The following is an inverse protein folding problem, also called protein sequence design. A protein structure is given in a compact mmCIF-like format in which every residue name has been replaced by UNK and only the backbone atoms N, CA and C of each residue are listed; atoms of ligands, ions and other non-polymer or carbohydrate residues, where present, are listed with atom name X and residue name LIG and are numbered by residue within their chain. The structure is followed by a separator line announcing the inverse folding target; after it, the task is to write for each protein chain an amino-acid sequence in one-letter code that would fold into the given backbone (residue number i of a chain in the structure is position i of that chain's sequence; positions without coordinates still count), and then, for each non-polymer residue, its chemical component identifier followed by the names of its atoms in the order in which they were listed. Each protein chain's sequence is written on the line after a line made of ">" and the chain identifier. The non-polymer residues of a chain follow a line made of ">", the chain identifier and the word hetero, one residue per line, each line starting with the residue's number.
data_IF_784168318101
#
_entry.id   IF_784168318101
#
_cell.length_a   1.000
_cell.length_b   1.000
_cell.length_c   1.000
_cell.angle_alpha   90.00
_cell.angle_beta   90.00
_cell.angle_gamma   90.00
#
_symmetry.space_group_name_H-M   'P 1'
#
loop_
_entity.id
_entity.type
_entity.pdbx_description
1 polymer ?
#
# COMPACT_ATOMS: atom_id res chain seq x y z
N UNK A 1 -21.65 -53.23 60.04
CA UNK A 1 -22.30 -51.90 59.20
C UNK A 1 -21.01 -51.64 58.63
N UNK A 2 -20.89 -52.32 57.12
CA UNK A 2 -20.46 -51.81 56.05
C UNK A 2 -19.95 -50.35 55.58
N UNK A 3 -19.03 -50.50 54.77
CA UNK A 3 -18.96 -50.89 53.22
C UNK A 3 -18.11 -50.43 52.64
N UNK A 4 -17.14 -51.20 51.47
CA UNK A 4 -16.36 -50.92 50.74
C UNK A 4 -15.61 -49.37 50.59
N UNK A 5 -14.30 -49.85 50.37
CA UNK A 5 -13.32 -49.11 49.34
C UNK A 5 -13.99 -49.44 47.97
N UNK A 6 -13.36 -48.61 46.65
CA UNK A 6 -12.11 -47.85 46.60
C UNK A 6 -12.44 -46.60 45.78
N UNK A 7 -10.96 -46.30 45.17
CA UNK A 7 -10.60 -45.42 43.67
C UNK A 7 -9.68 -44.18 44.02
N UNK A 8 -8.60 -43.91 43.46
CA UNK A 8 -7.99 -42.97 43.25
C UNK A 8 -8.73 -42.08 42.18
N UNK A 9 -8.69 -41.03 41.96
CA UNK A 9 -8.74 -40.10 40.63
C UNK A 9 -7.65 -39.27 40.77
N UNK A 10 -6.75 -39.37 40.22
CA UNK A 10 -5.79 -38.53 38.73
C UNK A 10 -6.38 -37.19 38.61
N UNK A 11 -5.81 -36.19 39.77
CA UNK A 11 -6.06 -34.58 39.20
C UNK A 11 -4.91 -34.05 37.94
N UNK A 12 -5.74 -34.54 36.73
CA UNK A 12 -5.14 -34.40 35.46
C UNK A 12 -4.69 -32.90 35.65
N UNK A 13 -3.99 -32.28 34.89
CA UNK A 13 -3.71 -30.83 34.49
C UNK A 13 -5.07 -30.61 33.68
N UNK A 14 -6.09 -30.32 33.89
CA UNK A 14 -7.04 -28.93 33.05
C UNK A 14 -5.93 -27.92 31.58
N UNK A 15 -6.33 -29.48 30.64
CA UNK A 15 -5.05 -28.75 29.18
C UNK A 15 -6.36 -28.16 29.04
N UNK A 16 -5.74 -26.52 28.68
CA UNK A 16 -6.46 -25.39 28.39
C UNK A 16 -6.22 -25.30 26.76
N UNK A 17 -7.50 -25.61 26.34
CA UNK A 17 -7.20 -26.06 24.60
C UNK A 17 -7.16 -24.64 23.49
N UNK A 18 -5.81 -24.87 22.86
CA UNK A 18 -5.45 -23.81 22.20
C UNK A 18 -6.01 -22.70 21.94
N UNK A 19 -6.09 -21.27 22.57
CA UNK A 19 -6.59 -20.36 22.08
C UNK A 19 -6.47 -19.82 20.90
N UNK A 20 -6.12 -20.65 19.61
CA UNK A 20 -5.72 -20.16 18.73
C UNK A 20 -5.93 -19.32 17.58
N UNK A 21 -7.60 -19.62 17.89
CA UNK A 21 -8.80 -19.01 17.10
C UNK A 21 -8.90 -17.38 17.65
N UNK A 22 -8.77 -17.26 18.91
CA UNK A 22 -8.89 -15.59 19.49
C UNK A 22 -7.72 -15.09 19.31
N UNK A 23 -6.56 -15.29 19.42
CA UNK A 23 -5.08 -14.09 19.18
C UNK A 23 -5.30 -14.25 18.20
N UNK A 24 -5.39 -15.21 16.94
CA UNK A 24 -5.49 -14.54 15.48
C UNK A 24 -6.08 -13.79 15.39
N UNK A 25 -7.78 -13.87 15.88
CA UNK A 25 -8.69 -12.74 15.44
C UNK A 25 -8.21 -11.22 16.13
N UNK A 26 -7.72 -11.15 17.37
CA UNK A 26 -7.25 -10.28 18.39
C UNK A 26 -6.21 -9.47 17.22
N UNK A 27 -5.29 -10.45 16.93
CA UNK A 27 -3.93 -9.73 16.04
C UNK A 27 -4.83 -8.73 14.44
N UNK A 28 -5.46 -9.36 14.07
CA UNK A 28 -6.51 -8.94 12.51
C UNK A 28 -7.07 -7.68 12.97
N UNK A 29 -7.62 -7.65 14.29
CA UNK A 29 -8.67 -6.69 14.15
C UNK A 29 -7.45 -5.11 14.37
N UNK A 30 -6.39 -5.88 15.46
CA UNK A 30 -5.18 -4.98 15.40
C UNK A 30 -4.42 -3.98 14.36
N UNK A 31 -4.31 -5.10 13.56
CA UNK A 31 -3.67 -4.17 12.56
C UNK A 31 -4.53 -3.78 11.72
N UNK A 32 -5.97 -4.38 11.24
CA UNK A 32 -6.94 -3.23 10.91
C UNK A 32 -6.82 -2.55 10.80
N UNK A 33 -6.94 -2.03 12.54
CA UNK A 33 -7.45 -0.34 13.61
C UNK A 33 -5.82 0.49 12.97
N UNK A 34 -4.72 -0.17 13.11
CA UNK A 34 -3.99 0.63 12.64
C UNK A 34 -3.31 0.79 11.41
N UNK A 35 -4.24 0.62 10.46
CA UNK A 35 -4.38 0.33 9.21
C UNK A 35 -5.01 1.85 8.35
N UNK A 36 -6.21 1.88 9.59
CA UNK A 36 -7.42 2.50 9.11
C UNK A 36 -7.16 4.01 8.67
N UNK A 37 -6.09 4.76 9.51
CA UNK A 37 -5.91 6.32 8.53
C UNK A 37 -4.74 5.86 7.41
N UNK A 38 -4.74 4.80 7.20
CA UNK A 38 -3.53 5.00 5.96
C UNK A 38 -4.56 4.29 4.78
N UNK A 39 -5.82 3.78 5.05
CA UNK A 39 -6.34 2.96 3.88
C UNK A 39 -7.67 4.62 3.80
N UNK A 40 -7.95 5.41 4.71
CA UNK A 40 -8.33 6.22 4.32
C UNK A 40 -7.89 7.48 3.18
N UNK A 41 -6.24 7.63 3.44
CA UNK A 41 -5.54 8.22 2.64
C UNK A 41 -5.64 7.80 1.46
N UNK A 42 -5.52 6.90 0.91
CA UNK A 42 -5.23 6.03 -0.29
C UNK A 42 -6.71 5.72 -1.12
N UNK A 43 -7.67 5.95 -0.38
CA UNK A 43 -9.11 5.93 -0.94
C UNK A 43 -9.63 7.24 -1.26
N UNK A 44 -9.05 8.21 -0.55
CA UNK A 44 -9.18 9.53 -0.98
C UNK A 44 -7.92 9.93 -2.57
N UNK A 45 -7.06 9.19 -2.40
CA UNK A 45 -6.08 9.45 -3.64
C UNK A 45 -6.64 8.67 -4.48
N UNK A 46 -8.05 7.67 -4.48
CA UNK A 46 -8.39 6.99 -5.49
C UNK A 46 -9.68 7.61 -5.99
N UNK A 47 -10.24 8.26 -4.94
CA UNK A 47 -11.69 8.91 -5.19
C UNK A 47 -11.85 10.08 -5.76
N UNK A 48 -10.62 10.89 -5.07
CA UNK A 48 -10.56 12.53 -4.88
C UNK A 48 -11.75 13.25 -4.01
N UNK A 49 -13.01 12.33 -3.84
CA UNK A 49 -13.59 13.21 -3.12
C UNK A 49 -13.95 12.50 -1.61
N UNK A 50 -14.44 13.24 -0.71
CA UNK A 50 -14.35 12.70 1.01
C UNK A 50 -15.76 12.37 0.99
N UNK A 51 -16.50 12.17 0.60
CA UNK A 51 -17.60 11.26 1.24
C UNK A 51 -17.53 9.86 0.48
N UNK A 52 -16.98 9.81 -1.08
CA UNK A 52 -16.99 8.58 -1.66
C UNK A 52 -15.80 7.82 -1.17
N UNK A 53 -14.89 8.52 -0.57
CA UNK A 53 -13.45 7.84 0.18
C UNK A 53 -13.68 6.95 1.15
N UNK A 54 -14.66 7.65 2.58
CA UNK A 54 -15.25 7.54 3.58
C UNK A 54 -16.37 6.08 3.33
N UNK A 55 -17.13 6.55 2.40
CA UNK A 55 -17.57 4.91 1.80
C UNK A 55 -16.84 3.51 1.55
N UNK A 56 -15.96 4.00 0.65
CA UNK A 56 -15.18 2.85 -0.13
C UNK A 56 -14.32 2.22 1.26
N UNK A 57 -14.10 3.32 2.06
CA UNK A 57 -13.33 2.58 3.03
C UNK A 57 -13.85 1.86 4.26
N UNK A 58 -15.22 2.26 4.60
CA UNK A 58 -16.17 1.55 5.15
C UNK A 58 -16.22 0.19 4.75
N UNK A 59 -16.73 -0.08 3.31
CA UNK A 59 -17.29 -1.07 2.44
C UNK A 59 -16.14 -2.29 2.43
N UNK A 60 -14.30 -1.57 2.31
CA UNK A 60 -13.39 -2.64 2.26
C UNK A 60 -13.30 -2.99 3.62
N UNK A 61 -13.63 -2.16 4.79
CA UNK A 61 -13.31 -2.94 5.96
C UNK A 61 -14.46 -3.99 6.79
N UNK A 62 -15.46 -3.15 5.79
CA UNK A 62 -17.01 -4.92 6.44
C UNK A 62 -16.12 -5.79 5.60
N UNK A 63 -16.44 -5.90 3.50
CA UNK A 63 -15.68 -7.02 3.17
C UNK A 63 -14.39 -7.73 3.86
N UNK A 64 -13.30 -7.23 4.36
CA UNK A 64 -12.57 -7.53 5.04
C UNK A 64 -12.44 -8.10 6.54
N UNK A 65 -13.51 -7.83 7.42
CA UNK A 65 -14.07 -8.45 8.27
C UNK A 65 -14.98 -9.80 8.23
N UNK A 66 -15.70 -9.70 6.77
CA UNK A 66 -16.65 -10.22 6.02
C UNK A 66 -15.60 -12.30 5.86
N UNK A 67 -14.55 -11.45 5.14
CA UNK A 67 -13.29 -12.27 4.71
C UNK A 67 -12.03 -12.77 5.71
N UNK A 68 -12.20 -12.06 6.96
CA UNK A 68 -11.23 -12.33 7.74
C UNK A 68 -10.67 -13.85 7.60
N UNK A 69 -11.07 -15.12 7.79
CA UNK A 69 -10.39 -16.27 7.18
C UNK A 69 -9.98 -16.73 6.42
N UNK A 70 -10.12 -15.77 5.39
CA UNK A 70 -9.34 -15.95 3.89
C UNK A 70 -8.03 -15.36 3.82
N UNK A 71 -7.96 -14.45 5.09
CA UNK A 71 -6.27 -13.67 5.54
C UNK A 71 -5.40 -14.86 5.79
N UNK A 72 -4.48 -15.39 5.28
CA UNK A 72 -3.11 -15.75 5.99
C UNK A 72 -2.31 -15.40 6.42
N UNK A 73 -2.19 -15.42 8.01
CA UNK A 73 -1.30 -14.82 8.77
C UNK A 73 0.24 -14.81 8.76
N UNK A 74 0.65 -13.95 9.18
CA UNK A 74 2.75 -13.65 8.60
C UNK A 74 2.61 -13.33 6.98
N UNK A 75 1.58 -13.23 6.48
CA UNK A 75 1.40 -12.19 4.87
C UNK A 75 1.13 -10.79 5.18
N UNK A 76 1.78 -10.34 3.98
CA UNK A 76 1.68 -8.65 4.09
C UNK A 76 -0.25 -8.17 4.45
N UNK A 77 -0.25 -7.93 5.62
CA UNK A 77 -2.11 -7.44 5.61
C UNK A 77 -2.38 -6.11 5.24
N UNK A 78 -1.25 -5.35 4.66
CA UNK A 78 -1.17 -4.06 3.91
C UNK A 78 -1.90 -4.37 2.62
N UNK A 79 -1.02 -5.46 2.06
CA UNK A 79 -1.21 -5.51 0.76
C UNK A 79 -2.41 -6.06 0.48
N UNK A 80 -2.60 -6.95 1.26
CA UNK A 80 -3.99 -7.79 1.06
C UNK A 80 -5.17 -6.97 1.17
N UNK A 81 -5.19 -5.65 2.42
CA UNK A 81 -6.46 -4.62 2.50
C UNK A 81 -6.39 -4.05 1.58
N UNK A 82 -5.21 -3.40 0.31
CA UNK A 82 -5.19 -2.65 -0.51
C UNK A 82 -5.73 -3.63 -1.85
N UNK A 83 -5.42 -4.76 -1.73
CA UNK A 83 -6.52 -5.67 -2.61
C UNK A 83 -7.86 -5.54 -2.35
N UNK A 84 -8.48 -5.42 -1.57
CA UNK A 84 -9.79 -5.59 -1.08
C UNK A 84 -10.28 -4.31 -1.20
N UNK A 85 -9.57 -3.27 -1.07
CA UNK A 85 -10.09 -1.98 -1.07
C UNK A 85 -9.61 -1.57 -2.82
N UNK A 86 -8.94 -1.40 -3.51
CA UNK A 86 -8.83 -1.32 -4.72
C UNK A 86 -10.15 -2.41 -5.86
N UNK A 87 -10.63 -3.46 -5.81
CA UNK A 87 -11.34 -4.29 -6.13
C UNK A 87 -12.85 -3.55 -5.84
N UNK A 88 -12.72 -3.42 -4.54
CA UNK A 88 -14.19 -2.61 -4.44
C UNK A 88 -14.37 -1.07 -5.11
N UNK A 89 -13.36 -0.21 -5.33
CA UNK A 89 -12.88 0.80 -6.30
C UNK A 89 -13.47 0.65 -7.55
N UNK A 90 -12.88 -0.59 -8.15
CA UNK A 90 -13.04 -1.18 -9.33
C UNK A 90 -14.89 -1.30 -9.50
N UNK A 91 -15.36 -2.23 -8.64
CA UNK A 91 -16.48 -2.10 -8.52
C UNK A 91 -17.17 -1.26 -8.91
N UNK A 92 -17.14 -0.40 -7.93
CA UNK A 92 -18.47 1.30 -8.08
C UNK A 92 -17.60 2.16 -8.85
N UNK A 93 -16.77 1.77 -9.47
CA UNK A 93 -16.48 2.76 -11.00
C UNK A 93 -17.09 1.93 -12.21
N UNK A 94 -17.19 0.90 -11.97
CA UNK A 94 -17.95 -0.18 -12.96
C UNK A 94 -19.43 -0.03 -12.92
N UNK A 95 -19.81 0.12 -11.81
CA UNK A 95 -21.63 0.27 -11.64
C UNK A 95 -21.47 2.13 -12.18
N UNK A 96 -20.86 2.81 -11.84
CA UNK A 96 -21.24 4.37 -12.14
C UNK A 96 -21.15 4.68 -13.90
N UNK A 97 -20.30 3.80 -14.49
CA UNK A 97 -20.47 3.65 -15.77
C UNK A 97 -21.79 3.26 -16.43
N UNK A 98 -21.77 2.51 -16.20
CA UNK A 98 -23.78 2.33 -16.18
C UNK A 98 -24.97 2.60 -16.13
N UNK A 99 -24.63 4.09 -15.32
CA UNK A 99 -25.13 5.26 -14.84
C UNK A 99 -25.39 6.48 -15.05
N UNK A 100 -24.24 7.17 -15.82
CA UNK A 100 -23.41 8.04 -15.69
C UNK A 100 -24.48 9.42 -15.34
N UNK A 101 -24.57 10.45 -14.12
CA UNK A 101 -23.66 11.75 -14.68
C UNK A 101 -23.81 12.43 -12.98
N UNK A 102 -22.04 12.60 -12.73
CA UNK A 102 -21.68 13.50 -11.38
C UNK A 102 -20.49 14.26 -11.47
N UNK A 103 -20.41 15.14 -11.34
CA UNK A 103 -19.76 16.50 -10.98
C UNK A 103 -18.48 16.35 -10.24
N UNK A 104 -17.26 16.72 -10.43
CA UNK A 104 -16.03 16.25 -9.91
C UNK A 104 -15.86 17.96 -8.95
N UNK A 105 -15.97 17.51 -7.29
CA UNK A 105 -15.34 17.84 -5.98
C UNK A 105 -14.43 18.32 -5.48
N UNK A 106 -13.83 19.33 -4.99
CA UNK A 106 -12.68 19.75 -5.34
C UNK A 106 -11.70 18.90 -3.46
N UNK A 107 -10.48 18.74 -3.96
CA UNK A 107 -9.62 18.14 -2.55
C UNK A 107 -9.35 18.68 -1.64
N UNK A 108 -9.93 19.33 -0.48
CA UNK A 108 -9.48 19.88 0.51
C UNK A 108 -9.36 18.71 2.15
N UNK A 109 -9.04 17.31 1.74
CA UNK A 109 -8.83 16.57 2.49
C UNK A 109 -7.57 16.26 3.36
N UNK A 110 -6.79 17.03 2.88
CA UNK A 110 -5.26 16.65 3.37
C UNK A 110 -4.90 17.82 4.09
N UNK A 111 -6.02 18.84 4.57
CA UNK A 111 -5.13 19.61 5.55
C UNK A 111 -4.97 19.59 7.39
N UNK A 112 -4.11 18.85 7.27
CA UNK A 112 -3.62 18.29 8.70
C UNK A 112 -3.54 19.95 9.80
N UNK A 113 -3.91 20.14 11.00
CA UNK A 113 -3.86 21.06 11.58
C UNK A 113 -1.99 21.55 11.66
N UNK A 114 -1.75 22.25 11.49
CA UNK A 114 0.16 23.03 11.68
C UNK A 114 -0.25 24.05 11.33
N UNK A 115 0.95 24.63 11.48
CA UNK A 115 1.03 26.25 11.43
C UNK A 115 0.95 26.69 10.18
N UNK A 116 0.62 28.37 9.88
CA UNK A 116 -0.01 28.59 8.93
C UNK A 116 0.74 27.99 7.29
N UNK A 117 2.05 28.37 7.59
CA UNK A 117 3.18 27.67 6.35
C UNK A 117 2.67 26.17 6.00
N UNK A 118 3.26 25.23 7.02
CA UNK A 118 2.67 23.77 7.16
C UNK A 118 1.26 23.37 5.94
N UNK A 119 0.21 24.29 6.71
CA UNK A 119 -1.12 24.01 5.80
C UNK A 119 -1.02 24.60 4.01
N UNK A 120 -0.02 25.46 4.19
CA UNK A 120 0.31 25.71 2.36
C UNK A 120 0.70 24.91 1.73
N UNK A 121 2.19 24.70 2.71
CA UNK A 121 3.00 23.68 1.55
C UNK A 121 2.22 22.06 1.75
N UNK A 122 1.25 21.51 2.54
CA UNK A 122 0.54 20.41 2.73
C UNK A 122 -0.92 20.60 1.71
N UNK A 123 -1.14 22.27 1.05
CA UNK A 123 -2.20 21.96 0.29
C UNK A 123 -1.82 21.72 -1.02
N UNK A 124 -0.09 22.31 -1.42
CA UNK A 124 0.56 22.48 -2.57
C UNK A 124 0.77 20.94 -2.95
N UNK A 125 1.07 20.22 -1.91
CA UNK A 125 1.78 18.51 -2.07
C UNK A 125 0.46 18.11 -2.76
N UNK A 126 -0.77 18.09 -1.48
CA UNK A 126 -1.76 17.63 -2.16
C UNK A 126 -2.19 17.80 -3.29
N UNK A 127 -2.52 18.68 -3.87
CA UNK A 127 -2.87 19.58 -5.42
C UNK A 127 -1.82 18.58 -6.40
N UNK A 128 -0.44 18.53 -5.98
CA UNK A 128 0.54 17.44 -7.11
C UNK A 128 0.32 16.50 -7.02
N UNK A 129 -0.20 15.66 -5.99
CA UNK A 129 -0.71 14.49 -5.62
C UNK A 129 -1.85 14.04 -6.72
N UNK A 130 -2.87 15.03 -6.51
CA UNK A 130 -3.82 15.00 -7.37
C UNK A 130 -4.14 15.31 -8.99
N UNK A 131 -2.57 15.75 -9.43
CA UNK A 131 -2.34 15.98 -10.94
C UNK A 131 -1.93 14.70 -11.44
N UNK A 132 -0.88 13.82 -10.62
CA UNK A 132 -0.88 12.32 -10.78
C UNK A 132 -1.84 11.38 -11.57
N UNK A 133 -1.38 11.05 -12.59
CA UNK A 133 -2.28 9.74 -13.17
C UNK A 133 -2.42 8.70 -11.85
N UNK A 134 -3.73 8.32 -11.55
CA UNK A 134 -4.33 7.38 -11.03
C UNK A 134 -3.17 6.05 -10.63
N UNK A 135 -2.52 5.55 -11.48
CA UNK A 135 -1.73 3.84 -11.47
C UNK A 135 -0.20 4.43 -10.44
N UNK A 136 -0.08 5.66 -10.89
CA UNK A 136 1.54 6.42 -10.55
C UNK A 136 1.59 6.98 -9.08
N UNK A 137 0.13 7.69 -8.89
CA UNK A 137 -0.51 7.68 -7.11
C UNK A 137 -0.48 6.40 -6.70
N UNK A 138 -1.17 5.93 -6.85
CA UNK A 138 -1.85 4.30 -6.11
C UNK A 138 -0.77 3.83 -6.14
N UNK A 139 0.37 3.23 -6.57
CA UNK A 139 1.99 2.79 -6.57
C UNK A 139 2.80 3.70 -5.31
N UNK A 140 2.57 4.90 -5.93
CA UNK A 140 3.67 5.61 -4.75
C UNK A 140 2.61 5.66 -2.99
N UNK A 141 1.72 5.57 -3.55
CA UNK A 141 1.17 5.53 -1.83
C UNK A 141 1.34 4.32 -1.25
N UNK A 142 1.04 2.84 -1.94
CA UNK A 142 1.76 1.84 -1.60
C UNK A 142 2.78 1.65 -0.91
N UNK A 143 4.16 2.36 -1.76
CA UNK A 143 5.48 2.54 -1.42
C UNK A 143 5.62 2.96 -0.05
N UNK A 144 5.07 4.65 -0.07
CA UNK A 144 5.56 5.69 0.62
C UNK A 144 4.53 5.38 1.82
N UNK A 145 3.52 4.99 1.95
CA UNK A 145 2.63 5.04 2.95
C UNK A 145 2.51 3.86 3.82
N UNK A 146 2.32 2.85 3.24
CA UNK A 146 2.10 1.23 3.43
C UNK A 146 3.15 0.44 3.64
N UNK A 147 4.45 0.84 2.98
CA UNK A 147 6.43 0.27 3.19
C UNK A 147 5.72 -0.68 2.65
N UNK A 148 5.14 -1.07 1.34
CA UNK A 148 5.32 -2.27 0.32
C UNK A 148 6.55 -1.90 -0.39
N UNK A 149 7.09 -3.40 -0.75
CA UNK A 149 8.37 -4.00 -1.77
C UNK A 149 7.46 -3.16 -2.95
N UNK A 150 8.45 -3.30 -3.96
CA UNK A 150 7.71 -3.48 -5.16
C UNK A 150 7.32 -4.98 -6.23
N UNK A 151 7.51 -6.00 -5.78
CA UNK A 151 7.22 -7.03 -5.74
C UNK A 151 5.56 -7.12 -5.15
N UNK A 152 5.16 -6.54 -4.22
CA UNK A 152 4.04 -6.74 -3.60
C UNK A 152 3.14 -5.77 -3.80
N UNK A 153 3.76 -4.76 -4.59
CA UNK A 153 2.93 -3.39 -5.17
C UNK A 153 2.80 -4.10 -6.49
N UNK A 154 3.40 -5.09 -7.11
CA UNK A 154 3.19 -5.62 -8.71
C UNK A 154 2.03 -6.56 -8.68
N UNK A 155 2.04 -7.26 -7.60
CA UNK A 155 1.03 -8.18 -7.33
C UNK A 155 0.00 -7.84 -6.59
N UNK A 156 -0.47 -6.77 -5.95
CA UNK A 156 -1.59 -6.36 -5.77
C UNK A 156 -2.40 -5.28 -6.80
N UNK A 157 -1.37 -5.12 -7.85
CA UNK A 157 -2.03 -4.52 -8.52
C UNK A 157 -2.30 -5.08 -10.03
N UNK A 158 -1.65 -6.21 -9.95
CA UNK A 158 -1.64 -6.99 -11.15
C UNK A 158 -0.53 -6.54 -12.47
N UNK A 159 0.61 -5.81 -11.95
CA UNK A 159 0.95 -5.19 -13.11
C UNK A 159 2.99 -6.34 -13.19
N UNK A 160 3.97 -6.01 -13.94
CA UNK A 160 5.04 -6.10 -13.80
C UNK A 160 5.93 -5.61 -12.42
N UNK A 161 6.67 -6.32 -12.12
CA UNK A 161 7.69 -5.46 -11.47
C UNK A 161 7.98 -4.02 -11.56
N UNK A 162 8.99 -4.43 -12.82
CA UNK A 162 9.14 -3.20 -13.85
C UNK A 162 8.68 -2.20 -13.89
N UNK A 163 7.15 -2.34 -14.07
CA UNK A 163 5.79 -1.50 -14.30
C UNK A 163 5.60 -1.06 -12.80
N UNK A 164 5.38 -1.90 -11.98
CA UNK A 164 5.46 -0.69 -10.32
C UNK A 164 6.72 0.22 -9.95
N UNK A 165 8.07 -0.56 -10.26
CA UNK A 165 9.10 0.72 -10.19
C UNK A 165 9.24 1.84 -11.12
N UNK A 166 8.80 1.49 -12.36
CA UNK A 166 8.58 2.92 -12.86
C UNK A 166 7.74 3.85 -12.91
N UNK A 167 6.40 3.42 -12.70
CA UNK A 167 5.45 4.36 -11.90
C UNK A 167 5.41 5.27 -10.93
N UNK A 168 6.08 4.38 -9.69
CA UNK A 168 6.99 5.03 -8.78
C UNK A 168 8.15 6.49 -8.84
N UNK A 169 8.76 5.84 -9.74
CA UNK A 169 10.11 6.50 -10.58
C UNK A 169 9.49 8.13 -11.04
N UNK A 170 8.12 7.84 -11.89
CA UNK A 170 8.21 8.70 -12.07
C UNK A 170 6.77 9.51 -11.68
N UNK A 171 6.29 8.84 -10.73
CA UNK A 171 5.21 9.92 -9.41
C UNK A 171 6.41 10.62 -8.59
N UNK A 172 7.47 10.18 -8.29
CA UNK A 172 8.64 10.91 -7.86
C UNK A 172 9.42 12.49 -8.30
N UNK A 173 9.55 11.94 -9.68
CA UNK A 173 9.59 12.90 -11.08
C UNK A 173 9.04 13.88 -10.84
N UNK A 174 7.97 13.63 -10.95
CA UNK A 174 7.00 14.67 -11.78
C UNK A 174 6.46 15.47 -10.35
N UNK A 175 6.35 14.46 -9.00
CA UNK A 175 6.13 15.46 -7.77
C UNK A 175 7.48 16.93 -7.71
N UNK A 176 9.02 16.28 -7.89
CA UNK A 176 9.78 16.88 -7.49
C UNK A 176 10.19 18.15 -8.64
N UNK A 177 9.29 18.21 -10.13
CA UNK A 177 9.44 19.02 -10.78
C UNK A 177 8.23 19.89 -10.29
N UNK A 178 6.67 19.89 -9.82
CA UNK A 178 6.23 20.31 -9.72
C UNK A 178 6.32 21.30 -8.24
N UNK A 179 6.78 20.63 -7.24
CA UNK A 179 6.93 21.06 -6.30
C UNK A 179 8.39 22.07 -5.80
N UNK A 180 9.56 21.58 -6.82
CA UNK A 180 10.75 22.43 -6.40
C UNK A 180 10.60 23.33 -7.38
N UNK A 181 10.26 22.90 -8.33
CA UNK A 181 10.50 24.20 -9.74
C UNK A 181 11.41 24.21 -10.76
N UNK A 182 11.85 22.81 -10.98
CA UNK A 182 13.35 22.50 -11.44
C UNK A 182 14.60 22.39 -10.53
N UNK A 183 14.98 20.84 -10.70
CA UNK A 183 16.25 20.43 -11.07
C UNK A 183 16.72 19.91 -12.12
N UNK A 184 16.51 20.85 -12.79
CA UNK A 184 17.04 20.57 -14.38
C UNK A 184 18.84 20.41 -14.12
N UNK A 185 19.48 19.45 -13.77
CA UNK A 185 20.90 19.25 -13.66
C UNK A 185 20.75 17.75 -13.51
N UNK A 186 22.08 17.13 -13.68
CA UNK A 186 22.25 15.88 -13.56
C UNK A 186 21.09 14.23 -14.31
N UNK A 187 21.78 14.40 -15.60
CA UNK A 187 21.92 13.32 -16.56
C UNK A 187 22.37 13.83 -18.10
N UNK A 188 22.73 14.75 -18.27
CA UNK A 188 23.64 14.56 -19.90
C UNK A 188 25.12 13.32 -19.18
N UNK A 189 24.84 12.21 -19.18
CA UNK A 189 25.73 10.91 -19.77
C UNK A 189 26.95 11.51 -20.50
N UNK A 190 27.46 12.29 -20.91
CA UNK A 190 28.79 12.70 -21.81
C UNK A 190 28.68 10.91 -22.22
N UNK A 191 28.37 11.15 -23.73
CA UNK A 191 28.13 9.80 -24.89
C UNK A 191 29.89 9.99 -25.52
N UNK A 192 31.00 10.20 -24.53
CA UNK A 192 32.34 10.05 -24.85
C UNK A 192 33.19 8.93 -23.68
N UNK A 193 32.52 7.69 -23.64
CA UNK A 193 33.75 6.34 -23.62
C UNK A 193 32.89 5.53 -24.19
N UNK A 194 32.61 5.66 -25.68
CA UNK A 194 32.37 4.43 -26.63
C UNK A 194 33.97 4.72 -27.60
N UNK A 195 34.88 3.84 -27.58
CA UNK A 195 36.21 3.97 -27.90
C UNK A 195 37.19 4.66 -26.99
N UNK A 196 37.85 3.07 -26.33
CA UNK A 196 38.97 2.07 -26.75
C UNK A 196 38.75 0.79 -26.24
N UNK A 197 38.58 -0.16 -27.28
CA UNK A 197 38.79 -1.35 -27.02
C UNK A 197 39.54 -2.25 -28.78
N UNK A 198 40.59 -1.60 -29.27
CA UNK A 198 41.17 -2.18 -29.93
C UNK A 198 42.50 -1.99 -29.72
N UNK A 199 43.10 -3.19 -29.54
CA UNK A 199 44.41 -3.25 -30.30
C UNK A 199 45.12 -2.96 -28.37
N UNK A 200 46.42 -3.50 -27.94
CA UNK A 200 47.57 -4.09 -28.45
C UNK A 200 48.25 -5.18 -27.88
N UNK A 201 47.39 -6.69 -27.89
CA UNK A 201 48.14 -7.64 -26.96
C UNK A 201 49.09 -8.40 -28.04
N UNK A 202 50.35 -7.76 -27.44
CA UNK A 202 51.83 -8.34 -28.05
C UNK A 202 52.28 -8.76 -27.30
N UNK A 203 53.06 -10.20 -26.87
CA UNK A 203 54.16 -10.82 -26.48
C UNK A 203 54.85 -10.25 -25.15
N UNK A 204 55.97 -11.77 -24.66
CA UNK A 204 56.02 -12.94 -24.55
C UNK A 204 56.59 -13.54 -23.26
N UNK A 205 56.59 -14.64 -22.77
CA UNK A 205 57.91 -15.45 -22.29
C UNK A 205 57.94 -15.04 -20.56
N UNK A 206 58.15 -16.48 -20.09
CA UNK A 206 57.78 -17.24 -19.35
C UNK A 206 58.94 -18.61 -19.41
N UNK A 207 60.36 -17.99 -18.42
CA UNK A 207 60.86 -19.71 -18.66
C UNK A 207 60.21 -20.82 -18.57
#
# INVERSE_FOLDING_TARGET
>A
MTNTAPEAQDGQPVATKPQRGGRASAEFHKQLVALLPKLRVQALALTRNRAAAEDLVQDAVANALAAQESFTPGTNFAAWMHRILRNRFISTLRKQRETTDIEDLPMSAFAVSGAHDDRMVLKELSRALGRLPSDQREALFMVVLQGLSYEEVAQATGCAVGTAKSRVFRARRQLQTWLAGEERSERQLPRSERSDVVGIGEYRAGV
#
